data_IF_400190340991
#
_entry.id   IF_400190340991
#
_cell.length_a   1.000
_cell.length_b   1.000
_cell.length_c   1.000
_cell.angle_alpha   90.00
_cell.angle_beta   90.00
_cell.angle_gamma   90.00
#
_symmetry.space_group_name_H-M   'P 1'
#
loop_
_entity.id
_entity.type
_entity.pdbx_description
1 polymer ?
#
# COMPACT_ATOMS: atom_id res chain seq x y z
N UNK A 1 34.82 6.88 -12.18
CA UNK A 1 33.37 5.84 -12.47
C UNK A 1 32.80 5.91 -11.30
N UNK A 2 31.98 7.06 -10.74
CA UNK A 2 31.30 7.18 -10.01
C UNK A 2 30.10 5.77 -9.98
N UNK A 3 30.17 4.50 -9.30
CA UNK A 3 28.96 3.60 -9.56
C UNK A 3 27.88 4.51 -8.88
N UNK A 4 26.78 5.20 -9.95
CA UNK A 4 25.72 5.10 -9.39
C UNK A 4 25.07 4.65 -9.18
N UNK A 5 25.28 4.01 -7.65
CA UNK A 5 24.54 2.86 -7.25
C UNK A 5 23.06 2.70 -7.52
N UNK A 6 22.33 2.05 -8.24
CA UNK A 6 21.01 1.99 -8.60
C UNK A 6 20.18 2.11 -7.04
N UNK A 7 20.42 3.36 -6.52
CA UNK A 7 19.76 3.29 -4.69
C UNK A 7 18.07 3.17 -5.29
N UNK A 8 17.69 1.76 -4.02
CA UNK A 8 16.01 1.44 -4.42
C UNK A 8 15.19 2.69 -4.04
N UNK A 9 14.33 2.71 -5.04
CA UNK A 9 13.39 3.99 -4.97
C UNK A 9 12.45 3.35 -2.84
N UNK A 10 12.77 4.10 -1.96
CA UNK A 10 12.24 4.20 -0.72
C UNK A 10 10.78 4.72 -0.59
N UNK A 11 10.23 4.50 0.20
CA UNK A 11 8.70 4.86 0.05
C UNK A 11 9.04 6.21 1.16
N UNK A 12 8.63 7.59 0.64
CA UNK A 12 8.02 8.78 1.67
C UNK A 12 6.68 8.98 1.17
N UNK A 13 6.49 10.67 1.55
CA UNK A 13 5.23 10.98 1.91
C UNK A 13 4.80 10.87 0.51
N UNK A 14 5.33 11.12 -0.52
CA UNK A 14 5.20 11.74 -1.89
C UNK A 14 4.95 10.59 -2.96
N UNK A 15 5.76 9.75 -2.67
CA UNK A 15 6.12 8.66 -3.83
C UNK A 15 5.08 7.23 -3.68
N UNK A 16 3.94 7.22 -2.77
CA UNK A 16 3.60 6.10 -2.71
C UNK A 16 2.72 5.33 -3.97
N UNK A 17 2.29 5.86 -4.48
CA UNK A 17 2.26 5.49 -5.90
C UNK A 17 3.04 4.57 -6.98
N UNK A 18 4.05 5.77 -7.18
CA UNK A 18 5.40 4.46 -7.93
C UNK A 18 5.79 3.65 -6.79
N UNK A 19 5.92 4.14 -5.81
CA UNK A 19 6.87 3.04 -5.08
C UNK A 19 6.03 1.92 -5.53
N UNK A 20 4.45 1.76 -5.23
CA UNK A 20 3.57 0.88 -4.81
C UNK A 20 3.74 -0.26 -5.87
N UNK A 21 3.80 0.36 -7.68
CA UNK A 21 3.45 0.36 -8.83
C UNK A 21 4.95 -0.83 -9.11
N UNK A 22 6.14 0.14 -8.31
CA UNK A 22 7.60 -0.79 -8.48
C UNK A 22 7.54 -2.19 -7.61
N UNK A 23 6.82 -2.09 -5.94
CA UNK A 23 6.56 -3.31 -4.91
C UNK A 23 5.80 -4.26 -5.41
N UNK A 24 4.61 -3.76 -5.93
CA UNK A 24 3.95 -5.07 -7.10
C UNK A 24 4.75 -5.93 -7.78
N UNK A 25 5.07 -5.62 -8.52
CA UNK A 25 6.57 -5.75 -9.85
C UNK A 25 7.11 -6.66 -8.70
N UNK A 26 8.00 -6.18 -7.68
CA UNK A 26 9.09 -7.21 -6.91
C UNK A 26 8.50 -8.54 -6.48
N UNK A 27 7.21 -8.23 -5.66
CA UNK A 27 6.40 -8.96 -4.53
C UNK A 27 6.22 -10.34 -5.24
N UNK A 28 5.66 -10.23 -6.98
CA UNK A 28 5.54 -10.62 -8.07
C UNK A 28 6.46 -11.55 -8.13
N UNK A 29 7.37 -10.86 -8.51
CA UNK A 29 8.80 -12.02 -8.75
C UNK A 29 9.18 -12.86 -7.66
N UNK A 30 8.67 -12.63 -6.57
CA UNK A 30 8.65 -13.85 -5.30
C UNK A 30 7.76 -14.47 -5.32
N UNK A 31 6.70 -14.50 -5.88
CA UNK A 31 5.42 -15.17 -5.54
C UNK A 31 5.18 -14.55 -4.52
N UNK A 32 4.88 -13.26 -3.74
CA UNK A 32 4.32 -13.30 -2.67
C UNK A 32 3.15 -11.98 -2.82
N UNK A 33 2.75 -11.48 -4.19
CA UNK A 33 2.17 -10.98 -4.59
C UNK A 33 0.53 -10.92 -3.59
N UNK A 34 0.17 -12.51 -3.94
CA UNK A 34 -1.33 -12.70 -3.84
C UNK A 34 -0.90 -13.08 -2.50
N UNK A 35 0.06 -13.48 -1.45
CA UNK A 35 -0.16 -13.55 0.23
C UNK A 35 -0.53 -12.07 0.64
N UNK A 36 0.26 -11.01 -0.29
CA UNK A 36 -0.18 -9.82 0.92
C UNK A 36 -0.99 -9.03 0.35
N UNK A 37 -2.05 -9.34 -1.01
CA UNK A 37 -3.27 -9.11 -1.34
C UNK A 37 -4.31 -9.84 -0.36
N UNK A 38 -3.61 -11.16 0.51
CA UNK A 38 -4.71 -11.97 0.98
C UNK A 38 -5.46 -12.75 -0.07
N UNK A 39 -5.20 -12.99 -1.14
CA UNK A 39 -5.38 -13.80 -2.61
C UNK A 39 -5.17 -15.74 -2.04
N UNK A 40 -4.09 -15.52 -1.56
CA UNK A 40 -3.65 -16.56 -0.60
C UNK A 40 -3.89 -16.60 1.14
N UNK A 41 -4.72 -17.40 1.75
CA UNK A 41 -5.34 -16.80 3.26
C UNK A 41 -3.82 -18.08 3.67
N UNK A 42 -3.68 -17.60 4.90
CA UNK A 42 -2.59 -18.66 5.82
C UNK A 42 -3.60 -19.74 6.21
N UNK A 43 -2.73 -20.80 6.19
CA UNK A 43 -3.36 -22.40 6.18
C UNK A 43 -3.82 -22.17 7.93
N UNK A 44 -5.31 -22.69 8.00
CA UNK A 44 -5.52 -22.67 9.15
C UNK A 44 -4.29 -24.58 9.40
N UNK A 45 -4.14 -24.27 11.13
CA UNK A 45 -3.40 -25.74 11.79
C UNK A 45 -4.42 -25.85 12.39
N UNK A 46 -4.23 -27.50 12.11
CA UNK A 46 -5.06 -28.37 13.52
C UNK A 46 -4.58 -28.26 14.57
N UNK A 47 -3.23 -28.08 14.71
CA UNK A 47 -2.00 -27.69 15.79
C UNK A 47 -1.18 -27.35 15.87
N UNK A 48 -1.16 -25.70 16.60
CA UNK A 48 0.14 -24.89 16.41
C UNK A 48 1.78 -25.21 16.26
N UNK A 49 1.65 -26.40 17.35
CA UNK A 49 2.52 -26.98 17.48
C UNK A 49 3.37 -28.06 16.29
N UNK A 50 2.37 -28.11 15.33
CA UNK A 50 2.85 -29.21 14.28
C UNK A 50 2.53 -28.42 12.90
N UNK A 51 3.24 -27.50 12.29
CA UNK A 51 3.02 -26.97 11.40
C UNK A 51 3.17 -28.11 9.65
N UNK A 52 1.89 -27.68 9.23
CA UNK A 52 2.27 -28.46 7.47
C UNK A 52 2.83 -27.79 6.90
N UNK A 53 3.50 -28.54 5.76
CA UNK A 53 4.12 -27.98 4.43
C UNK A 53 3.44 -27.10 4.17
N UNK A 54 2.38 -26.68 4.10
CA UNK A 54 2.06 -25.72 3.07
C UNK A 54 1.72 -24.20 3.86
N UNK A 55 1.93 -24.37 5.23
CA UNK A 55 1.82 -23.67 6.33
C UNK A 55 3.62 -22.87 5.99
N UNK A 56 4.32 -24.01 6.26
CA UNK A 56 5.26 -23.22 6.18
C UNK A 56 6.22 -22.55 5.01
N UNK A 57 5.62 -23.51 4.04
CA UNK A 57 5.96 -22.60 2.52
C UNK A 57 5.06 -20.98 2.70
N UNK A 58 3.78 -20.98 3.27
CA UNK A 58 3.31 -19.82 2.81
C UNK A 58 4.29 -18.83 3.78
N UNK A 59 4.78 -19.50 5.36
CA UNK A 59 5.12 -18.30 5.54
C UNK A 59 6.65 -18.07 5.42
N UNK A 60 7.06 -18.51 4.71
CA UNK A 60 8.78 -18.22 4.06
C UNK A 60 8.30 -17.63 3.12
N UNK A 61 6.90 -17.67 2.33
CA UNK A 61 6.83 -16.27 1.34
C UNK A 61 6.32 -15.06 1.86
N UNK A 62 5.29 -14.93 2.98
CA UNK A 62 5.41 -13.93 3.77
C UNK A 62 6.45 -13.28 4.74
N UNK A 63 7.64 -13.97 4.88
CA UNK A 63 8.23 -13.25 5.77
C UNK A 63 9.22 -12.75 4.78
N UNK A 64 9.37 -13.29 3.14
CA UNK A 64 10.15 -12.44 2.25
C UNK A 64 9.44 -11.57 1.65
N UNK A 65 7.70 -11.54 2.03
CA UNK A 65 7.12 -10.49 1.28
C UNK A 65 7.51 -9.02 2.45
N UNK A 66 7.61 -9.36 3.64
CA UNK A 66 8.14 -8.81 4.63
C UNK A 66 9.39 -8.12 4.46
N UNK A 67 10.83 -9.11 3.94
CA UNK A 67 11.67 -8.43 4.25
C UNK A 67 12.02 -7.19 3.60
N UNK A 68 11.42 -7.92 1.62
CA UNK A 68 11.19 -7.05 0.46
C UNK A 68 10.74 -5.80 0.94
N UNK A 69 9.22 -4.90 1.20
CA UNK A 69 9.06 -4.20 1.59
C UNK A 69 10.01 -3.58 3.04
N UNK A 70 10.23 -3.59 3.94
CA UNK A 70 10.92 -3.16 4.76
C UNK A 70 12.34 -2.91 4.36
N UNK A 71 12.95 -3.45 3.56
CA UNK A 71 14.03 -2.48 2.76
C UNK A 71 13.48 -1.72 1.77
N UNK A 72 12.53 -1.22 1.48
CA UNK A 72 12.18 -0.13 0.44
C UNK A 72 11.26 0.55 1.23
N UNK A 73 11.30 0.97 2.81
CA UNK A 73 10.92 1.56 3.30
C UNK A 73 12.07 2.69 3.60
N UNK A 74 11.18 4.38 3.85
CA UNK A 74 12.40 5.08 4.69
C UNK A 74 12.72 5.27 5.98
N UNK A 75 13.25 6.40 6.88
CA UNK A 75 12.75 5.41 8.12
C UNK A 75 12.16 6.46 8.84
N UNK A 76 11.11 7.19 8.34
CA UNK A 76 9.89 7.82 8.78
C UNK A 76 9.18 6.64 8.92
N UNK A 77 8.61 5.66 7.69
CA UNK A 77 7.75 4.79 6.92
C UNK A 77 8.27 3.58 7.83
N UNK A 78 9.59 3.31 8.09
CA UNK A 78 9.97 2.29 9.08
C UNK A 78 9.72 2.45 10.63
N UNK A 79 9.77 3.81 11.18
CA UNK A 79 9.30 4.16 12.48
C UNK A 79 7.36 4.07 12.55
N UNK A 80 6.87 4.54 11.58
CA UNK A 80 5.51 4.40 11.71
C UNK A 80 5.18 2.91 11.29
N UNK A 81 5.56 2.05 10.85
CA UNK A 81 5.69 0.79 10.95
C UNK A 81 5.55 -0.35 11.58
N UNK A 82 6.82 0.25 12.43
CA UNK A 82 6.80 -0.18 13.67
C UNK A 82 6.07 0.26 15.18
N UNK A 83 5.87 1.15 15.04
CA UNK A 83 4.59 1.23 15.86
C UNK A 83 3.19 1.02 15.65
N UNK A 84 2.78 0.43 14.60
CA UNK A 84 2.06 -0.33 14.17
C UNK A 84 1.91 -1.64 14.15
N UNK A 85 2.67 -1.83 13.68
CA UNK A 85 3.07 -3.50 14.19
C UNK A 85 3.01 -4.02 15.39
N UNK A 86 1.78 -5.48 15.89
CA UNK A 86 1.86 -5.73 16.98
C UNK A 86 2.59 -7.26 16.82
N UNK A 87 3.01 -7.56 18.16
CA UNK A 87 4.37 -8.65 17.84
C UNK A 87 3.76 -9.87 17.08
N UNK A 88 2.24 -10.12 17.45
CA UNK A 88 2.21 -11.25 17.09
C UNK A 88 2.13 -11.60 15.08
N UNK A 89 2.03 -10.23 14.92
CA UNK A 89 2.14 -9.65 13.25
C UNK A 89 3.91 -9.39 12.71
N UNK A 90 5.09 -9.69 14.09
CA UNK A 90 5.85 -9.76 13.80
C UNK A 90 6.40 -10.40 12.07
N UNK A 91 7.19 -9.90 11.22
CA UNK A 91 7.90 -10.95 9.97
C UNK A 91 6.84 -10.99 9.06
N UNK A 92 5.41 -10.64 9.76
CA UNK A 92 4.41 -10.51 8.46
C UNK A 92 4.22 -9.60 7.11
N UNK A 93 4.45 -9.74 6.20
CA UNK A 93 4.40 -9.08 4.58
C UNK A 93 3.13 -8.44 4.40
N UNK A 94 2.48 -9.77 4.25
CA UNK A 94 0.46 -8.87 4.61
C UNK A 94 0.41 -7.86 5.35
N UNK A 95 0.64 -7.77 6.99
CA UNK A 95 0.41 -7.14 7.46
C UNK A 95 1.00 -5.67 6.93
N UNK A 96 2.45 -5.62 7.05
CA UNK A 96 2.85 -4.56 6.51
C UNK A 96 2.54 -3.95 5.45
N UNK A 97 1.89 -4.55 4.71
CA UNK A 97 1.16 -4.24 3.48
C UNK A 97 -0.36 -3.78 3.98
N UNK A 98 -0.81 -4.31 4.29
CA UNK A 98 -2.45 -3.72 4.94
C UNK A 98 -2.06 -2.41 5.75
N UNK A 99 -1.07 -2.41 6.36
CA UNK A 99 -0.50 -0.86 7.07
C UNK A 99 -0.23 0.00 6.11
N UNK A 100 0.42 -0.07 5.44
CA UNK A 100 0.45 0.88 4.32
C UNK A 100 -0.80 1.17 3.39
N UNK A 101 -0.97 0.47 2.92
CA UNK A 101 -1.81 0.40 1.92
C UNK A 101 -3.25 1.08 2.97
N UNK A 102 -3.92 1.12 4.05
CA UNK A 102 -4.39 2.08 4.97
C UNK A 102 -3.81 3.07 5.20
N UNK A 103 -2.38 3.81 4.83
CA UNK A 103 -2.28 4.63 5.51
C UNK A 103 -2.51 5.40 4.32
N UNK A 104 -2.05 5.31 3.16
CA UNK A 104 -2.42 5.81 1.64
C UNK A 104 -3.68 5.27 1.21
N UNK A 105 -4.74 4.94 1.83
CA UNK A 105 -6.30 4.33 1.31
C UNK A 105 -6.84 5.75 1.02
N UNK A 106 -6.37 7.03 1.44
CA UNK A 106 -7.11 8.42 1.43
C UNK A 106 -6.07 9.12 0.59
N UNK A 107 -5.05 8.61 -0.24
CA UNK A 107 -3.97 9.05 -0.99
C UNK A 107 -3.94 8.78 -2.17
N UNK A 108 -5.48 8.99 -2.68
CA UNK A 108 -5.80 8.98 -4.28
C UNK A 108 -5.22 10.88 -4.80
N UNK A 109 -4.41 10.87 -4.67
CA UNK A 109 -3.75 12.22 -5.05
C UNK A 109 -4.46 12.35 -6.19
N UNK A 110 -4.19 11.24 -7.24
CA UNK A 110 -5.05 11.76 -8.52
C UNK A 110 -6.13 11.80 -8.63
N UNK A 111 -6.98 11.33 -7.58
CA UNK A 111 -8.48 11.68 -7.65
C UNK A 111 -8.76 12.81 -6.56
N UNK A 112 -8.03 13.21 -5.83
CA UNK A 112 -8.29 14.37 -5.41
C UNK A 112 -7.16 15.95 -6.31
N UNK A 113 -6.38 15.48 -6.82
CA UNK A 113 -5.71 16.31 -7.47
C UNK A 113 -6.98 16.37 -9.04
N UNK A 114 -7.36 15.94 -9.57
CA UNK A 114 -8.90 15.49 -10.43
C UNK A 114 -9.76 16.19 -10.11
N UNK A 115 -10.44 16.21 -9.23
CA UNK A 115 -11.51 16.58 -8.31
C UNK A 115 -10.92 18.19 -8.16
N UNK A 116 -10.36 18.26 -7.27
CA UNK A 116 -9.93 19.93 -7.32
C UNK A 116 -9.68 20.46 -9.34
N UNK A 117 -8.91 19.86 -10.01
CA UNK A 117 -8.69 20.42 -11.27
C UNK A 117 -10.24 20.27 -11.65
N UNK A 118 -11.16 19.35 -11.58
CA UNK A 118 -12.60 19.93 -11.85
C UNK A 118 -13.19 20.92 -11.22
N UNK A 119 -12.94 20.99 -10.09
CA UNK A 119 -13.57 21.97 -8.93
C UNK A 119 -13.20 23.41 -9.43
N UNK A 120 -11.95 23.63 -9.91
CA UNK A 120 -11.47 24.94 -10.53
C UNK A 120 -11.44 25.32 -11.93
N UNK A 121 -12.07 24.45 -12.59
CA UNK A 121 -12.38 24.47 -13.89
C UNK A 121 -14.30 24.90 -13.74
N UNK A 122 -15.17 24.57 -12.80
CA UNK A 122 -16.09 24.91 -12.81
C UNK A 122 -16.31 26.69 -13.37
N UNK A 123 -16.75 26.93 -14.09
CA UNK A 123 -17.50 28.37 -14.46
C UNK A 123 -19.14 28.78 -13.74
N UNK A 124 -18.88 29.53 -13.10
CA UNK A 124 -20.65 30.07 -12.91
C UNK A 124 -21.42 30.06 -13.83
N UNK A 125 -22.38 29.20 -14.22
CA UNK A 125 -23.30 29.54 -14.88
C UNK A 125 -24.83 28.60 -14.57
N UNK A 126 -25.69 29.48 -15.07
CA UNK A 126 -26.92 29.16 -14.18
C UNK A 126 -27.36 29.98 -13.00
N UNK A 127 -28.07 28.62 -12.53
CA UNK A 127 -28.57 29.48 -10.91
C UNK A 127 -27.83 28.79 -9.45
N UNK A 128 -27.83 29.44 -8.52
CA UNK A 128 -26.70 28.96 -7.47
C UNK A 128 -27.06 28.13 -7.08
N UNK A 129 -28.11 27.24 -7.13
CA UNK A 129 -28.67 26.03 -6.67
C UNK A 129 -28.30 24.93 -8.14
N UNK A 130 -27.85 25.07 -8.74
CA UNK A 130 -27.39 24.05 -9.87
C UNK A 130 -26.09 24.13 -9.65
N UNK A 131 -25.22 25.71 -9.03
CA UNK A 131 -23.75 25.21 -9.50
C UNK A 131 -23.33 24.74 -7.88
N UNK A 132 -24.00 25.04 -6.83
CA UNK A 132 -23.79 23.96 -5.93
C UNK A 132 -24.49 22.46 -5.90
N UNK A 133 -24.76 22.07 -6.75
CA UNK A 133 -25.45 20.63 -7.12
C UNK A 133 -24.17 20.24 -7.49
N UNK A 134 -23.60 20.71 -8.70
CA UNK A 134 -22.06 20.37 -9.57
C UNK A 134 -21.02 20.43 -8.48
N UNK A 135 -20.94 21.21 -7.82
CA UNK A 135 -20.08 21.43 -6.75
C UNK A 135 -19.81 19.91 -5.49
N UNK A 136 -20.93 19.09 -5.15
CA UNK A 136 -21.08 18.28 -4.21
C UNK A 136 -21.33 17.19 -4.95
N UNK A 137 -21.55 16.86 -6.52
CA UNK A 137 -21.57 16.13 -6.88
C UNK A 137 -20.06 15.58 -7.16
N UNK A 138 -18.94 16.67 -7.31
CA UNK A 138 -17.46 16.74 -7.47
C UNK A 138 -16.49 16.46 -6.54
N UNK A 139 -17.52 16.55 -5.13
CA UNK A 139 -16.79 16.03 -3.52
C UNK A 139 -17.37 15.11 -3.43
N UNK A 140 -18.22 14.12 -3.85
CA UNK A 140 -18.59 12.41 -3.14
C UNK A 140 -17.74 11.55 -4.28
N UNK A 141 -17.20 11.67 -4.93
CA UNK A 141 -16.48 11.32 -6.02
C UNK A 141 -15.11 10.92 -5.34
N UNK A 142 -14.47 11.34 -4.78
CA UNK A 142 -12.90 11.74 -4.12
C UNK A 142 -13.13 11.18 -3.21
#
# INVERSE_FOLDING_TARGET
MSNSCNTPLLLNDSNYSTWSFLMVAKLSKYDALDVVLGNIKKPKLEDPEKPTKESLAYEEVNRLAYIEIIEHLDNNHLAYVSQVLVDETSFCGFSVWQILKKKYAGDDYVAKDLALKKFLDLDYHGSTTDFIAEARFHQDRS
#
